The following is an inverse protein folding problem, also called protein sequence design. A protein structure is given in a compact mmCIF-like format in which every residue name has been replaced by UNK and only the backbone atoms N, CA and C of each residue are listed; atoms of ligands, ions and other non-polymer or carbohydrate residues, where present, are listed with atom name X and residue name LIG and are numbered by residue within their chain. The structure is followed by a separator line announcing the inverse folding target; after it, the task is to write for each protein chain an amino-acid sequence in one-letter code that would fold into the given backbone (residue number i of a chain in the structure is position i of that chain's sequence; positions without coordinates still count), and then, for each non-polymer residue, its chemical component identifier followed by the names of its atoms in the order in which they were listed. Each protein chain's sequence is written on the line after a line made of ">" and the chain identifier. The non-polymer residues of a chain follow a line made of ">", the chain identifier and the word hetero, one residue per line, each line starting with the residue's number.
data_IF_225659793925
#
_entry.id   IF_225659793925
#
_cell.length_a   1.000
_cell.length_b   1.000
_cell.length_c   1.000
_cell.angle_alpha   90.00
_cell.angle_beta   90.00
_cell.angle_gamma   90.00
#
_symmetry.space_group_name_H-M   'P 1'
#
loop_
_entity.id
_entity.type
_entity.pdbx_description
1 polymer ?
#
# COMPACT_ATOMS: atom_id res chain seq x y z
N UNK A 1 -18.81 1.54 -14.84
CA UNK A 1 -18.60 0.24 -14.26
C UNK A 1 -17.59 0.21 -13.74
N UNK A 2 -18.64 -0.14 -12.25
CA UNK A 2 -18.20 -0.18 -10.66
C UNK A 2 -17.83 -1.90 -10.71
N UNK A 3 -16.24 -2.18 -11.48
CA UNK A 3 -16.31 -3.97 -11.64
C UNK A 3 -16.51 -4.87 -10.42
N UNK A 4 -16.12 -3.97 -9.05
CA UNK A 4 -15.90 -4.90 -7.78
C UNK A 4 -16.71 -4.53 -6.10
N UNK A 5 -18.13 -3.64 -6.91
CA UNK A 5 -18.75 -3.25 -5.84
C UNK A 5 -17.79 -2.18 -4.84
N UNK A 6 -17.10 -1.84 -4.86
CA UNK A 6 -16.27 -0.64 -4.19
C UNK A 6 -15.67 0.40 -5.44
N UNK A 7 -15.54 1.50 -4.78
CA UNK A 7 -15.04 2.76 -5.32
C UNK A 7 -14.03 3.17 -5.81
N UNK A 8 -12.31 2.33 -4.86
CA UNK A 8 -11.32 2.41 -5.11
C UNK A 8 -11.11 0.74 -5.15
N UNK A 9 -9.56 0.84 -5.09
CA UNK A 9 -9.26 -0.65 -4.73
C UNK A 9 -7.30 -0.24 -5.11
N UNK A 10 -6.94 -0.77 -4.18
CA UNK A 10 -5.49 -0.90 -4.58
C UNK A 10 -4.77 -1.90 -5.04
N UNK A 11 -3.67 -1.51 -6.12
CA UNK A 11 -2.71 -2.28 -6.34
C UNK A 11 -1.65 -2.55 -5.94
N UNK A 12 -0.77 -3.33 -5.74
CA UNK A 12 0.52 -3.55 -5.39
C UNK A 12 1.56 -3.05 -6.71
N UNK A 13 2.63 -1.76 -6.53
CA UNK A 13 2.70 -1.26 -7.54
C UNK A 13 3.94 -2.19 -7.97
N UNK A 14 4.30 -3.53 -7.55
CA UNK A 14 5.24 -4.37 -8.38
C UNK A 14 4.12 -4.93 -9.36
N UNK A 15 2.78 -4.85 -9.35
CA UNK A 15 2.00 -5.46 -10.79
C UNK A 15 1.72 -4.56 -11.69
N UNK A 16 2.37 -2.89 -11.69
CA UNK A 16 2.13 -1.91 -12.44
C UNK A 16 3.82 -1.93 -13.62
N UNK A 17 4.40 -2.68 -12.90
CA UNK A 17 5.47 -2.75 -13.70
C UNK A 17 5.30 -3.34 -15.40
N UNK A 18 5.92 -2.47 -16.28
CA UNK A 18 5.39 -2.53 -17.87
C UNK A 18 4.50 -1.63 -18.12
N UNK A 19 3.56 -1.26 -17.33
CA UNK A 19 2.91 0.04 -18.05
C UNK A 19 4.18 0.92 -18.48
N UNK A 20 2.94 1.87 -19.08
CA UNK A 20 3.95 2.69 -19.78
C UNK A 20 3.72 4.19 -18.57
N UNK A 21 4.96 4.41 -18.42
CA UNK A 21 5.75 5.36 -17.25
C UNK A 21 5.97 4.50 -16.00
N UNK A 22 5.75 3.50 -15.91
CA UNK A 22 6.10 2.51 -14.97
C UNK A 22 7.30 1.33 -15.07
N UNK A 23 8.56 1.49 -14.40
CA UNK A 23 9.37 0.57 -14.45
C UNK A 23 10.26 0.52 -13.41
N UNK A 24 11.26 -0.67 -13.38
CA UNK A 24 12.33 -0.94 -12.04
C UNK A 24 13.10 0.05 -11.70
N UNK A 25 13.33 0.39 -10.67
CA UNK A 25 14.59 1.73 -11.00
C UNK A 25 15.90 0.69 -9.66
N UNK A 26 16.27 0.67 -10.29
CA UNK A 26 18.00 -0.33 -9.63
C UNK A 26 18.93 1.17 -9.10
N UNK A 27 18.29 1.58 -7.62
CA UNK A 27 19.32 1.94 -6.65
C UNK A 27 19.86 1.62 -5.73
N UNK A 28 21.18 1.66 -5.51
CA UNK A 28 22.60 1.72 -5.06
C UNK A 28 21.85 2.06 -3.31
N UNK A 29 21.29 3.00 -3.28
CA UNK A 29 21.29 4.18 -1.67
C UNK A 29 19.85 4.66 -2.14
N UNK A 30 19.13 3.46 -1.04
CA UNK A 30 17.20 4.10 -0.66
C UNK A 30 17.24 4.22 0.79
N UNK A 31 16.50 5.32 1.51
CA UNK A 31 16.14 5.18 2.59
C UNK A 31 14.83 4.23 2.72
N UNK A 32 14.64 3.06 3.94
CA UNK A 32 13.27 2.77 3.67
C UNK A 32 13.08 2.91 5.31
N UNK A 33 11.60 3.72 5.32
CA UNK A 33 11.16 4.57 6.10
C UNK A 33 9.71 3.61 6.54
N UNK A 34 9.48 3.55 8.24
CA UNK A 34 8.02 3.10 8.64
C UNK A 34 7.40 4.31 8.56
N UNK A 35 6.32 4.83 8.54
CA UNK A 35 4.93 5.78 8.46
C UNK A 35 4.17 5.27 9.16
N UNK A 36 4.26 5.89 10.35
CA UNK A 36 3.35 4.73 11.46
C UNK A 36 2.62 6.26 11.95
N UNK A 37 0.76 5.70 12.22
CA UNK A 37 -0.27 7.57 12.01
C UNK A 37 -0.80 7.34 12.61
N UNK A 38 -1.77 7.89 13.92
CA UNK A 38 -2.75 7.63 14.69
C UNK A 38 -3.83 6.78 14.01
N UNK A 39 -4.23 7.17 13.08
CA UNK A 39 -4.91 6.06 12.14
C UNK A 39 -4.46 6.11 10.73
N UNK A 40 -5.06 4.75 10.42
CA UNK A 40 -4.46 3.69 8.75
C UNK A 40 -4.89 4.67 8.40
N UNK A 41 -4.14 5.75 7.38
CA UNK A 41 -3.93 6.75 6.22
C UNK A 41 -3.74 6.56 5.14
N UNK A 42 -3.91 7.34 3.53
CA UNK A 42 -3.01 7.20 2.51
C UNK A 42 -2.68 8.76 2.87
N UNK A 43 -0.98 8.05 2.50
CA UNK A 43 -0.14 9.45 2.34
C UNK A 43 0.14 9.77 0.80
N UNK A 44 0.67 10.74 0.43
CA UNK A 44 1.31 11.28 -0.78
C UNK A 44 2.58 11.33 -0.80
N UNK A 45 3.35 10.54 -1.57
CA UNK A 45 5.06 10.86 -1.64
C UNK A 45 5.54 11.05 -2.86
N UNK A 46 5.81 12.46 -3.30
CA UNK A 46 6.32 12.79 -4.38
C UNK A 46 5.64 12.87 -5.24
N UNK A 47 3.90 13.39 -5.52
CA UNK A 47 2.62 12.86 -6.31
C UNK A 47 2.33 11.40 -6.56
N UNK A 48 2.93 10.41 -5.50
CA UNK A 48 2.33 9.17 -5.45
C UNK A 48 1.95 8.66 -4.54
N UNK A 49 0.74 8.11 -4.40
CA UNK A 49 -0.34 7.80 -3.11
C UNK A 49 0.70 6.60 -2.86
N UNK A 50 0.85 6.18 -1.28
CA UNK A 50 1.04 5.25 -0.92
C UNK A 50 0.63 5.16 0.57
N UNK A 51 0.57 3.78 0.88
CA UNK A 51 -0.64 3.95 2.64
C UNK A 51 0.34 3.62 3.42
N UNK A 52 0.39 4.42 4.95
CA UNK A 52 0.91 4.42 5.82
C UNK A 52 1.30 2.98 6.20
N UNK A 53 1.61 3.03 7.59
CA UNK A 53 2.21 1.50 7.74
C UNK A 53 0.98 0.74 8.53
N UNK A 54 0.42 -0.27 7.93
CA UNK A 54 -1.04 -1.13 8.26
C UNK A 54 0.00 -2.20 8.84
N UNK A 55 -0.05 -2.07 10.28
CA UNK A 55 0.46 -3.45 10.69
C UNK A 55 -0.69 -4.31 10.95
N UNK A 56 -0.49 -5.36 10.56
CA UNK A 56 -1.32 -6.16 10.66
C UNK A 56 -1.57 -6.93 11.66
N UNK A 57 -2.20 -8.21 11.94
CA UNK A 57 -1.20 -9.33 13.12
C UNK A 57 0.01 -9.65 13.25
N UNK A 58 0.10 -10.11 11.64
CA UNK A 58 1.46 -10.60 11.71
C UNK A 58 2.54 -9.58 11.51
N UNK A 59 2.50 -8.43 11.20
CA UNK A 59 3.29 -7.20 10.95
C UNK A 59 3.87 -7.38 12.88
N UNK A 60 2.96 -7.12 13.46
CA UNK A 60 3.61 -6.71 14.82
C UNK A 60 4.30 -8.07 15.62
N UNK A 61 3.60 -9.32 15.24
CA UNK A 61 4.45 -10.38 15.47
C UNK A 61 5.53 -11.40 15.08
N UNK A 62 5.93 -10.81 13.69
CA UNK A 62 7.14 -10.77 13.05
C UNK A 62 8.08 -10.09 13.38
N UNK A 63 7.60 -8.53 14.07
CA UNK A 63 8.66 -7.60 14.44
C UNK A 63 8.95 -8.58 16.08
N UNK A 64 11.06 -8.33 16.20
CA UNK A 64 11.67 -8.56 17.44
C UNK A 64 11.12 -7.88 18.65
N UNK A 65 11.38 -8.60 19.78
CA UNK A 65 11.21 -7.84 21.46
C UNK A 65 10.94 -6.65 21.24
N UNK A 66 12.68 -6.28 21.27
CA UNK A 66 13.23 -4.71 21.35
C UNK A 66 12.87 -3.75 20.41
N UNK A 67 12.30 -3.96 19.12
CA UNK A 67 11.98 -3.32 18.33
C UNK A 67 10.46 -3.03 18.34
N UNK A 68 9.51 -4.02 18.89
CA UNK A 68 8.03 -3.84 19.56
C UNK A 68 8.26 -2.91 21.05
N UNK A 69 9.08 -3.29 22.39
CA UNK A 69 9.41 -2.25 23.20
C UNK A 69 9.56 -0.77 22.71
N UNK A 70 10.17 -0.50 21.92
CA UNK A 70 10.91 0.47 21.08
C UNK A 70 9.60 1.66 20.75
N UNK A 71 8.78 0.70 19.74
CA UNK A 71 7.38 0.96 18.83
C UNK A 71 6.32 1.30 20.40
N UNK A 72 6.54 0.76 21.24
CA UNK A 72 5.20 1.00 22.44
C UNK A 72 5.57 2.27 23.26
N UNK A 73 7.06 2.55 23.52
CA UNK A 73 7.65 3.18 24.25
C UNK A 73 7.15 5.09 23.29
N UNK A 74 7.54 4.80 22.17
CA UNK A 74 7.11 6.38 20.94
C UNK A 74 5.38 5.95 20.63
N UNK A 75 4.63 5.17 20.83
CA UNK A 75 2.97 4.94 20.76
C UNK A 75 2.87 4.08 22.14
N UNK A 76 2.23 4.86 23.19
CA UNK A 76 1.80 3.74 24.40
C UNK A 76 0.31 4.05 23.79
N UNK A 77 -0.31 4.79 23.00
CA UNK A 77 -1.25 4.05 22.67
C UNK A 77 -1.49 3.06 22.02
N UNK A 78 -0.65 2.45 21.31
CA UNK A 78 -0.83 1.52 20.95
C UNK A 78 -0.82 -0.47 21.34
N UNK A 79 -2.07 0.06 22.32
CA UNK A 79 -2.37 -1.02 23.15
C UNK A 79 -2.69 -2.73 22.78
N UNK A 80 -3.02 -2.44 21.48
CA UNK A 80 -3.60 -3.78 20.90
C UNK A 80 -3.77 -3.10 19.47
N UNK A 81 -3.16 -3.51 18.39
CA UNK A 81 -2.86 -3.24 17.23
C UNK A 81 -4.39 -3.90 16.79
N UNK A 82 -4.90 -4.90 17.00
CA UNK A 82 -6.37 -5.61 16.71
C UNK A 82 -7.31 -5.02 17.07
N UNK A 83 -7.69 -3.52 16.97
CA UNK A 83 -8.99 -3.01 17.60
C UNK A 83 -9.09 -1.80 16.01
N UNK A 84 -10.10 -2.62 15.23
CA UNK A 84 -10.31 -2.17 13.95
C UNK A 84 -9.62 -1.24 13.30
N UNK A 85 -8.58 -1.90 12.80
CA UNK A 85 -7.55 -1.73 11.64
C UNK A 85 -8.24 -2.20 10.20
N UNK A 86 -8.63 -0.93 9.59
CA UNK A 86 -9.29 -1.40 7.97
C UNK A 86 -8.26 -1.29 7.19
N UNK A 87 -7.81 -1.89 5.95
CA UNK A 87 -6.88 -1.43 5.17
C UNK A 87 -8.16 -0.10 4.28
N UNK A 88 -7.59 1.33 3.42
CA UNK A 88 -8.02 2.37 3.04
C UNK A 88 -8.87 1.74 1.97
N UNK A 89 -9.11 0.26 1.46
CA UNK A 89 -9.29 0.21 0.49
C UNK A 89 -9.20 -1.39 0.24
N UNK A 90 -10.23 -2.15 -0.76
CA UNK A 90 -9.63 -3.89 -0.63
C UNK A 90 -8.11 -3.64 -1.91
N UNK A 91 -7.46 -4.49 -1.45
CA UNK A 91 -6.49 -5.02 -2.40
C UNK A 91 -6.72 -5.86 -3.57
N UNK A 92 -6.95 -5.14 -4.67
CA UNK A 92 -7.34 -6.27 -6.24
C UNK A 92 -6.84 -7.39 -6.12
N UNK A 93 -7.38 -8.58 -6.52
CA UNK A 93 -6.89 -9.69 -6.53
C UNK A 93 -6.21 -9.59 -8.44
N UNK A 94 -5.04 -10.66 -7.83
CA UNK A 94 -4.61 -10.80 -9.40
C UNK A 94 -5.32 -10.21 -10.84
N UNK A 95 -6.41 -11.42 -10.90
CA UNK A 95 -7.27 -11.55 -12.11
C UNK A 95 -8.17 -9.85 -12.07
N UNK A 96 -8.35 -9.45 -11.50
CA UNK A 96 -8.50 -7.71 -11.14
C UNK A 96 -8.04 -7.17 -11.58
N UNK A 97 -6.47 -6.86 -11.10
CA UNK A 97 -5.24 -6.34 -11.69
C UNK A 97 -5.00 -6.19 -12.99
N UNK A 98 -5.15 -7.51 -13.62
CA UNK A 98 -4.91 -7.48 -15.01
C UNK A 98 -6.11 -7.02 -16.08
N UNK A 99 -7.29 -7.28 -15.30
CA UNK A 99 -8.15 -6.33 -16.36
C UNK A 99 -8.30 -4.96 -15.82
N UNK A 100 -7.89 -4.30 -14.79
CA UNK A 100 -7.81 -2.80 -14.74
C UNK A 100 -7.04 -2.22 -15.67
N UNK A 101 -5.14 -2.87 -15.59
CA UNK A 101 -4.20 -2.42 -15.96
C UNK A 101 -4.29 -2.27 -17.76
N UNK A 102 -5.15 -3.56 -18.12
CA UNK A 102 -5.30 -3.81 -19.62
C UNK A 102 -6.27 -2.75 -20.66
N UNK A 103 -7.37 -2.50 -19.42
CA UNK A 103 -8.53 -1.56 -19.67
C UNK A 103 -8.07 -0.22 -20.29
N UNK A 104 -7.01 -0.05 -18.71
CA UNK A 104 -6.14 1.41 -18.62
C UNK A 104 -5.30 1.69 -19.76
N UNK A 105 -4.56 0.59 -20.50
CA UNK A 105 -3.41 0.82 -21.21
C UNK A 105 -4.44 0.85 -22.57
N UNK A 106 -5.85 0.08 -22.41
CA UNK A 106 -6.67 0.33 -24.09
C UNK A 106 -7.44 1.70 -24.14
N UNK A 107 -7.77 2.45 -22.99
CA UNK A 107 -8.16 3.68 -23.07
C UNK A 107 -6.95 5.02 -23.21
N UNK A 108 -5.98 4.58 -23.18
CA UNK A 108 -4.80 5.70 -23.15
C UNK A 108 -3.82 5.29 -24.64
N UNK A 109 -3.78 4.46 -25.61
CA UNK A 109 -3.66 4.10 -26.11
C UNK A 109 -4.76 4.68 -27.67
N UNK A 110 -5.83 4.45 -27.32
CA UNK A 110 -6.81 4.79 -28.22
C UNK A 110 -6.96 6.13 -28.07
N UNK A 111 -6.24 6.98 -27.56
CA UNK A 111 -6.55 8.57 -27.14
C UNK A 111 -5.40 9.17 -27.94
N UNK A 112 -4.95 8.55 -28.85
CA UNK A 112 -3.16 8.76 -29.82
C UNK A 112 -3.79 8.86 -31.50
#
# INVERSE_FOLDING_TARGET
>A
DFFFGEQQVLIPAKHLVGMIGVSVAHRSDFGYFHVLLDDHEMISANGTWAESLYFGDTAFTTMGWEKRQELLNIFPGLKSITADLRSYAPIAQKFEIELLVSNWMSERSSAH
#
